data_IF_687599682613
#
_entry.id   IF_687599682613
#
_cell.length_a   1.000
_cell.length_b   1.000
_cell.length_c   1.000
_cell.angle_alpha   90.00
_cell.angle_beta   90.00
_cell.angle_gamma   90.00
#
_symmetry.space_group_name_H-M   'P 1'
#
loop_
_entity.id
_entity.type
_entity.pdbx_description
1 polymer ?
#
# COMPACT_ATOMS: atom_id res chain seq x y z
N UNK A 1 -7.33 -11.49 19.58
CA UNK A 1 -5.76 -11.16 19.41
C UNK A 1 -6.06 -9.37 20.21
N UNK A 2 -4.90 -8.89 21.00
CA UNK A 2 -4.69 -7.95 22.05
C UNK A 2 -3.53 -7.31 21.44
N UNK A 3 -3.51 -6.28 21.09
CA UNK A 3 -2.56 -5.24 20.73
C UNK A 3 -2.57 -4.56 21.81
N UNK A 4 -1.18 -3.69 21.76
CA UNK A 4 -0.42 -2.93 22.41
C UNK A 4 -0.81 -1.65 22.11
N UNK A 5 -1.32 -0.32 22.41
CA UNK A 5 -1.83 1.02 21.79
C UNK A 5 -0.67 1.88 23.05
N UNK A 6 0.58 2.47 21.82
CA UNK A 6 0.93 2.93 22.76
C UNK A 6 0.47 4.72 22.75
N UNK A 7 0.78 5.70 23.81
CA UNK A 7 0.47 6.89 23.99
C UNK A 7 0.16 8.08 21.79
N UNK A 8 1.74 7.78 21.37
CA UNK A 8 1.43 8.35 20.79
C UNK A 8 0.65 7.52 18.89
N UNK A 9 -0.25 6.64 19.70
CA UNK A 9 -1.31 6.36 18.85
C UNK A 9 -2.77 6.18 19.43
N UNK A 10 -2.89 6.59 20.70
CA UNK A 10 -3.96 6.79 21.18
C UNK A 10 -4.98 7.90 20.22
N UNK A 11 -4.80 8.54 19.68
CA UNK A 11 -5.27 9.81 18.91
C UNK A 11 -6.00 8.93 17.68
N UNK A 12 -5.15 7.99 17.14
CA UNK A 12 -6.01 7.72 15.82
C UNK A 12 -6.40 6.09 16.31
N UNK A 13 -6.37 5.36 16.72
CA UNK A 13 -6.67 4.21 17.12
C UNK A 13 -8.17 4.29 18.32
N UNK A 14 -9.35 3.62 17.12
CA UNK A 14 -10.56 4.11 17.77
C UNK A 14 -11.38 2.40 17.79
N UNK A 15 -12.54 2.26 18.75
CA UNK A 15 -13.11 1.14 18.42
C UNK A 15 -13.98 1.49 17.21
N UNK A 16 -13.97 0.17 16.51
CA UNK A 16 -15.02 -0.26 15.54
C UNK A 16 -14.26 0.17 13.90
N UNK A 17 -12.93 0.38 14.08
CA UNK A 17 -11.34 0.57 13.13
C UNK A 17 -11.79 -0.84 12.76
N UNK A 18 -11.37 -1.12 11.20
CA UNK A 18 -10.88 -2.29 10.67
C UNK A 18 -9.60 -2.71 10.83
N UNK A 19 -9.06 -3.86 11.01
CA UNK A 19 -7.78 -4.03 11.34
C UNK A 19 -7.31 -5.08 10.42
N UNK A 20 -6.31 -5.69 9.45
CA UNK A 20 -5.43 -6.24 8.85
C UNK A 20 -4.71 -7.00 10.10
N UNK A 21 -4.80 -8.34 10.34
CA UNK A 21 -4.18 -8.71 11.46
C UNK A 21 -3.56 -9.99 10.19
N UNK A 22 -2.55 -10.21 11.20
CA UNK A 22 -0.86 -11.21 9.64
C UNK A 22 0.09 -11.40 10.69
N UNK A 23 0.38 -12.92 10.34
CA UNK A 23 1.59 -13.85 10.60
C UNK A 23 2.59 -13.53 8.96
N UNK A 24 3.63 -14.46 9.32
CA UNK A 24 4.31 -14.66 7.73
C UNK A 24 3.78 -15.69 7.19
N UNK A 25 2.75 -16.36 7.51
CA UNK A 25 1.89 -17.66 6.95
C UNK A 25 0.59 -17.07 6.60
N UNK A 26 -0.30 -16.11 7.27
CA UNK A 26 -1.73 -16.11 7.55
C UNK A 26 -1.91 -14.78 7.42
N UNK A 27 -2.80 -14.01 6.39
CA UNK A 27 -3.43 -12.91 6.97
C UNK A 27 -5.48 -13.15 6.94
N UNK A 28 -5.66 -12.02 7.70
CA UNK A 28 -6.87 -11.95 7.86
C UNK A 28 -7.78 -10.68 8.11
N UNK A 29 -9.13 -9.90 7.84
CA UNK A 29 -9.42 -9.28 8.64
C UNK A 29 -9.91 -9.13 9.71
N UNK A 30 -10.19 -7.98 10.28
CA UNK A 30 -10.86 -8.11 11.89
C UNK A 30 -11.37 -6.73 11.86
N UNK A 31 -11.94 -6.30 13.18
CA UNK A 31 -12.26 -5.09 13.76
C UNK A 31 -12.05 -4.99 15.45
N UNK A 32 -11.48 -3.94 15.42
CA UNK A 32 -11.53 -3.42 17.18
C UNK A 32 -12.72 -3.55 17.87
N UNK A 33 -12.88 -4.23 18.63
CA UNK A 33 -14.30 -4.71 19.15
C UNK A 33 -14.06 -3.58 20.26
N UNK A 34 -12.78 -3.40 21.30
CA UNK A 34 -12.46 -3.32 22.55
C UNK A 34 -11.70 -2.14 22.48
N UNK A 35 -11.30 -1.09 23.53
CA UNK A 35 -10.16 -0.39 23.48
C UNK A 35 -10.23 -0.20 25.15
N UNK A 36 -9.34 -0.31 26.02
CA UNK A 36 -8.75 -0.53 27.59
C UNK A 36 -7.92 0.53 27.90
N UNK A 37 -7.90 1.07 28.42
CA UNK A 37 -7.16 1.71 29.59
C UNK A 37 -6.25 0.94 30.64
N UNK A 38 -4.93 0.70 30.85
CA UNK A 38 -4.31 0.26 31.56
C UNK A 38 -4.50 0.75 32.98
N UNK A 39 -4.52 0.59 34.16
CA UNK A 39 -4.34 1.85 35.19
C UNK A 39 -2.97 1.77 35.50
N UNK A 40 -2.67 0.58 35.08
CA UNK A 40 -0.73 0.66 35.69
C UNK A 40 0.12 0.46 34.58
N UNK A 41 0.01 0.81 33.55
CA UNK A 41 0.59 0.49 32.24
C UNK A 41 0.62 1.86 31.37
N UNK A 42 1.60 2.14 30.69
CA UNK A 42 2.16 3.17 29.53
C UNK A 42 1.17 2.94 28.45
N UNK A 43 0.78 2.06 28.06
CA UNK A 43 -0.21 1.49 27.02
C UNK A 43 -2.17 1.28 27.24
N UNK A 44 -2.35 1.25 26.28
CA UNK A 44 -3.75 0.98 26.00
C UNK A 44 -4.03 -0.67 25.49
N UNK A 45 -4.76 -1.24 25.90
CA UNK A 45 -5.20 -2.72 24.92
C UNK A 45 -6.53 -2.94 23.90
N UNK A 46 -6.24 -2.60 22.78
CA UNK A 46 -7.01 -2.56 21.77
C UNK A 46 -7.12 -4.43 21.39
N UNK A 47 -8.53 -4.70 21.19
CA UNK A 47 -9.09 -6.14 20.85
C UNK A 47 -9.41 -6.21 19.92
N UNK A 48 -9.10 -7.38 19.10
CA UNK A 48 -9.73 -7.06 17.92
C UNK A 48 -10.03 -9.66 17.71
N UNK A 49 -11.22 -9.52 17.51
CA UNK A 49 -11.33 -11.14 17.71
C UNK A 49 -10.85 -11.58 16.06
N UNK A 50 -10.44 -13.00 16.26
CA UNK A 50 -10.10 -13.61 15.10
C UNK A 50 -11.29 -15.33 14.96
N UNK A 51 -11.63 -15.25 13.56
CA UNK A 51 -11.93 -16.63 13.05
C UNK A 51 -10.94 -17.54 13.50
N UNK A 52 -10.86 -18.55 13.97
CA UNK A 52 -9.86 -19.27 13.77
C UNK A 52 -10.81 -21.14 13.46
N UNK A 53 -11.50 -21.21 12.75
CA UNK A 53 -11.60 -22.54 12.26
C UNK A 53 -11.10 -23.11 11.84
N UNK A 54 -10.03 -22.67 10.74
CA UNK A 54 -9.07 -23.38 9.76
C UNK A 54 -7.34 -23.43 10.80
N UNK A 55 -8.13 -23.21 11.92
CA UNK A 55 -6.76 -23.51 12.86
C UNK A 55 -5.40 -23.09 12.86
N UNK A 56 -5.50 -21.91 12.10
CA UNK A 56 -4.12 -21.00 11.44
C UNK A 56 -3.58 -19.84 12.66
N UNK A 57 -4.53 -19.93 13.41
CA UNK A 57 -4.07 -19.14 14.64
C UNK A 57 -3.57 -19.74 16.08
N UNK A 58 -2.68 -20.13 16.78
CA UNK A 58 -1.97 -20.84 17.75
C UNK A 58 -2.17 -19.65 19.10
N UNK A 59 -2.39 -19.67 20.51
CA UNK A 59 -2.75 -19.18 21.51
C UNK A 59 -1.33 -18.68 21.58
N UNK A 60 -0.42 -17.81 22.21
CA UNK A 60 0.74 -17.06 22.14
C UNK A 60 1.65 -16.69 21.17
N UNK A 61 0.42 -16.81 19.64
CA UNK A 61 1.47 -16.00 18.72
C UNK A 61 1.53 -14.72 18.66
N UNK A 62 2.48 -14.33 18.21
CA UNK A 62 2.68 -12.85 18.03
C UNK A 62 2.29 -12.68 16.33
N UNK A 63 1.02 -11.67 16.56
CA UNK A 63 1.06 -11.15 15.49
C UNK A 63 0.60 -9.84 15.00
N UNK A 64 0.94 -8.99 13.98
CA UNK A 64 0.82 -7.86 13.60
C UNK A 64 -0.72 -7.41 12.86
N UNK A 65 -0.60 -6.28 13.52
CA UNK A 65 -1.95 -5.70 13.28
C UNK A 65 -1.96 -4.27 12.52
N UNK A 66 -2.20 -4.01 11.10
CA UNK A 66 -2.38 -2.95 10.67
C UNK A 66 -3.83 -2.16 10.38
N UNK A 67 -3.82 -1.15 11.42
CA UNK A 67 -4.91 -0.82 11.95
C UNK A 67 -5.67 0.45 10.50
N UNK A 68 -6.83 0.39 9.60
CA UNK A 68 -7.30 1.49 8.84
C UNK A 68 -7.71 2.84 9.53
N UNK A 69 -7.61 3.53 9.07
CA UNK A 69 -7.12 4.80 10.48
C UNK A 69 -7.74 6.09 9.45
N UNK A 70 -7.49 5.90 8.24
CA UNK A 70 -8.64 6.37 7.21
C UNK A 70 -9.48 5.86 5.76
N UNK A 71 -10.15 6.38 5.77
CA UNK A 71 -10.49 5.38 3.71
C UNK A 71 -11.07 6.94 3.14
N UNK A 72 -10.52 7.22 1.80
CA UNK A 72 -10.81 8.07 1.00
C UNK A 72 -11.59 7.04 -0.10
N UNK A 73 -12.47 7.68 -1.25
CA UNK A 73 -12.97 7.06 -2.36
C UNK A 73 -11.96 8.19 -3.00
N UNK A 74 -11.28 7.75 -4.28
CA UNK A 74 -10.60 8.16 -5.10
C UNK A 74 -10.80 7.84 -6.92
N UNK A 75 -10.51 8.45 -7.83
CA UNK A 75 -11.25 8.34 -9.14
C UNK A 75 -10.12 7.32 -9.64
N UNK A 76 -8.94 7.77 -9.82
CA UNK A 76 -7.69 7.22 -10.18
C UNK A 76 -6.78 6.50 -9.82
N UNK A 77 -6.36 5.11 -9.29
CA UNK A 77 -5.11 4.58 -8.88
C UNK A 77 -4.11 4.10 -10.09
N UNK A 78 -2.73 4.09 -9.25
CA UNK A 78 -1.35 3.43 -10.29
C UNK A 78 -1.30 2.56 -9.25
N UNK A 79 -0.61 0.95 -9.64
CA UNK A 79 0.42 0.36 -8.73
C UNK A 79 1.71 0.96 -8.51
N UNK A 80 1.98 0.96 -7.16
CA UNK A 80 3.35 1.34 -7.48
C UNK A 80 4.31 0.87 -7.86
N UNK A 81 4.38 -0.32 -8.17
CA UNK A 81 5.43 -1.16 -9.27
C UNK A 81 5.50 -0.78 -10.48
N UNK A 82 4.80 -0.19 -10.93
CA UNK A 82 4.95 0.62 -12.63
C UNK A 82 5.78 1.61 -12.59
N UNK A 83 6.05 2.27 -11.21
CA UNK A 83 6.81 3.56 -11.24
C UNK A 83 8.65 2.82 -11.83
N UNK A 84 8.97 3.45 -12.45
CA UNK A 84 10.36 3.66 -12.88
C UNK A 84 11.30 4.83 -12.56
N UNK A 85 12.35 4.96 -12.73
CA UNK A 85 13.44 6.12 -12.52
C UNK A 85 13.83 6.40 -13.89
N UNK A 86 13.79 7.61 -14.46
CA UNK A 86 14.49 7.70 -15.92
C UNK A 86 14.95 8.85 -15.80
N UNK A 87 15.95 9.19 -15.94
CA UNK A 87 17.33 10.51 -15.90
C UNK A 87 16.70 11.22 -14.76
N UNK A 88 16.65 10.57 -13.72
CA UNK A 88 16.27 11.24 -12.00
C UNK A 88 14.52 11.62 -11.93
N UNK A 89 13.63 10.99 -12.68
CA UNK A 89 12.29 11.50 -12.69
C UNK A 89 11.16 9.99 -12.57
N UNK A 90 10.48 10.32 -11.84
CA UNK A 90 9.99 8.57 -11.51
C UNK A 90 8.59 8.99 -12.40
N UNK A 91 8.87 8.29 -13.38
CA UNK A 91 7.28 7.87 -14.62
C UNK A 91 7.19 6.92 -14.42
N UNK A 92 5.74 6.32 -15.14
CA UNK A 92 5.86 4.85 -15.91
C UNK A 92 5.27 5.18 -17.43
N UNK A 93 5.12 3.86 -17.75
CA UNK A 93 5.49 3.47 -19.24
C UNK A 93 3.89 3.46 -19.79
N UNK A 94 3.49 4.22 -20.45
CA UNK A 94 2.09 4.32 -20.80
C UNK A 94 1.85 3.54 -22.28
N UNK A 95 0.75 2.81 -22.90
CA UNK A 95 0.87 2.46 -24.00
C UNK A 95 -0.09 3.24 -24.65
N UNK A 96 1.03 3.65 -25.51
CA UNK A 96 -0.03 4.35 -27.05
C UNK A 96 0.10 3.52 -28.14
N UNK A 97 -0.17 3.85 -29.72
CA UNK A 97 -0.21 3.49 -30.62
C UNK A 97 0.98 3.16 -31.38
N UNK A 98 2.20 3.19 -31.02
CA UNK A 98 3.43 3.06 -31.44
C UNK A 98 4.12 2.01 -30.89
N UNK A 99 3.59 1.82 -29.54
CA UNK A 99 4.58 1.13 -28.17
C UNK A 99 4.40 1.71 -26.56
N UNK A 100 4.82 2.31 -26.43
CA UNK A 100 5.15 3.13 -24.54
C UNK A 100 5.68 4.17 -24.84
N UNK A 101 5.23 5.14 -24.13
CA UNK A 101 5.66 6.36 -23.40
C UNK A 101 5.75 6.72 -22.21
N UNK A 102 6.82 7.45 -22.12
CA UNK A 102 7.01 7.62 -20.71
C UNK A 102 6.51 8.62 -20.14
N UNK A 103 5.62 8.73 -19.16
CA UNK A 103 5.18 9.48 -18.47
C UNK A 103 4.75 9.95 -16.94
N UNK A 104 5.22 10.94 -16.52
CA UNK A 104 5.22 11.58 -15.10
C UNK A 104 3.92 11.91 -14.35
N UNK A 105 3.82 11.40 -13.24
CA UNK A 105 2.48 11.57 -13.03
C UNK A 105 2.64 12.41 -11.49
N UNK A 106 1.47 13.68 -11.35
CA UNK A 106 0.97 13.64 -10.09
C UNK A 106 0.24 13.29 -9.44
N UNK A 107 0.94 12.55 -8.02
CA UNK A 107 -0.02 11.27 -7.38
C UNK A 107 -0.19 12.66 -5.84
N UNK A 108 -1.08 11.90 -5.11
CA UNK A 108 -1.70 11.78 -3.91
C UNK A 108 -1.64 10.77 -2.57
N UNK A 109 -2.61 11.13 -2.67
CA UNK A 109 -2.53 9.94 -1.28
C UNK A 109 -1.80 8.68 -1.68
N UNK A 110 -1.58 7.67 -1.09
CA UNK A 110 -0.98 6.18 -1.31
C UNK A 110 -1.23 5.16 -0.29
N UNK A 111 -1.98 4.28 -0.35
CA UNK A 111 -1.52 3.14 1.19
C UNK A 111 -0.45 2.24 1.10
N UNK A 112 0.78 2.37 0.27
CA UNK A 112 2.01 1.53 -0.11
C UNK A 112 1.93 0.87 -1.48
N UNK A 113 1.09 0.41 -1.83
CA UNK A 113 0.52 -0.10 -2.78
C UNK A 113 -0.01 -0.14 -4.16
N UNK A 114 -0.87 1.22 -3.64
CA UNK A 114 -1.34 2.07 -4.60
C UNK A 114 -1.25 3.28 -4.51
N UNK A 115 -0.92 4.27 -5.44
CA UNK A 115 -0.91 5.88 -5.48
C UNK A 115 -2.12 6.13 -6.20
N UNK A 116 -2.89 7.20 -5.53
CA UNK A 116 -3.69 8.26 -6.45
C UNK A 116 -3.38 8.96 -7.26
N UNK A 117 -3.65 8.81 -8.52
CA UNK A 117 -3.57 10.05 -9.79
C UNK A 117 -3.99 11.33 -9.59
N UNK A 118 -3.51 12.31 -9.43
CA UNK A 118 -4.33 13.36 -9.73
C UNK A 118 -4.25 14.50 -10.85
N UNK A 119 -3.21 13.92 -12.15
CA UNK A 119 -2.96 14.30 -12.99
C UNK A 119 -1.74 13.41 -13.67
N UNK A 120 -1.93 13.30 -15.59
CA UNK A 120 -1.17 12.71 -16.04
C UNK A 120 -1.46 11.32 -16.64
N UNK A 121 -2.57 10.84 -16.27
CA UNK A 121 -2.68 9.90 -16.82
C UNK A 121 -4.53 10.19 -16.85
N UNK A 122 -5.06 9.10 -17.47
CA UNK A 122 -6.53 9.44 -18.43
C UNK A 122 -7.42 7.69 -18.00
N UNK A 123 -8.35 8.14 -17.10
CA UNK A 123 -9.51 6.80 -16.66
C UNK A 123 -9.51 6.14 -18.07
N UNK A 124 -8.84 4.24 -18.14
CA UNK A 124 -8.65 3.70 -19.52
C UNK A 124 -7.21 3.75 -20.18
N UNK A 125 -6.80 4.29 -19.84
CA UNK A 125 -5.54 4.09 -20.21
C UNK A 125 -5.11 2.97 -19.56
N UNK A 126 -3.79 2.14 -20.62
CA UNK A 126 -3.15 0.81 -20.19
C UNK A 126 -1.62 1.43 -20.11
N UNK A 127 -1.43 0.56 -18.83
CA UNK A 127 0.23 0.91 -18.47
C UNK A 127 1.07 0.15 -18.50
N UNK A 128 2.07 0.18 -18.31
CA UNK A 128 3.23 -1.44 -18.25
C UNK A 128 3.08 -1.69 -16.64
N UNK A 129 3.29 -2.59 -16.08
CA UNK A 129 3.03 -3.14 -14.30
C UNK A 129 4.43 -4.19 -14.47
N UNK A 130 4.64 -5.00 -15.42
CA UNK A 130 5.40 -6.27 -15.40
C UNK A 130 6.39 -5.80 -16.38
N UNK A 131 7.59 -6.04 -16.33
CA UNK A 131 8.88 -5.98 -17.30
C UNK A 131 9.04 -4.38 -17.52
N UNK A 132 8.62 -3.20 -16.77
CA UNK A 132 8.47 -1.90 -17.06
C UNK A 132 10.19 -1.86 -16.96
N UNK A 133 11.12 -2.28 -16.69
CA UNK A 133 12.71 -2.33 -16.43
C UNK A 133 13.26 -2.25 -17.71
N UNK A 134 12.38 -3.13 -18.52
CA UNK A 134 12.86 -3.49 -20.23
C UNK A 134 12.45 -2.27 -21.07
N UNK A 135 11.63 -2.17 -20.87
CA UNK A 135 11.18 -0.41 -21.27
C UNK A 135 12.20 0.27 -21.01
N UNK A 136 12.61 0.98 -20.03
CA UNK A 136 13.65 1.51 -19.44
C UNK A 136 15.36 1.74 -19.82
N UNK A 137 15.51 0.04 -20.40
CA UNK A 137 16.87 -0.47 -21.31
C UNK A 137 16.74 0.03 -22.35
N UNK A 138 15.21 -0.06 -23.68
CA UNK A 138 15.36 -0.07 -24.12
C UNK A 138 15.41 1.03 -24.70
N UNK A 139 14.95 2.42 -24.11
CA UNK A 139 14.87 3.56 -23.99
C UNK A 139 16.20 4.22 -23.56
N UNK A 140 17.61 3.77 -22.97
CA UNK A 140 18.68 4.07 -22.78
C UNK A 140 19.78 3.37 -24.00
N UNK A 141 19.36 2.31 -24.65
CA UNK A 141 19.94 1.89 -26.06
C UNK A 141 19.66 2.93 -26.95
N UNK A 142 18.69 3.51 -27.16
CA UNK A 142 17.70 4.49 -28.13
C UNK A 142 18.40 5.63 -28.62
N UNK A 143 18.78 6.23 -26.93
CA UNK A 143 19.67 7.03 -26.29
C UNK A 143 21.13 7.63 -27.00
N UNK A 144 21.68 6.26 -26.20
CA UNK A 144 23.35 6.15 -27.01
C UNK A 144 23.86 5.81 -28.61
N UNK A 145 22.75 5.22 -29.17
CA UNK A 145 22.66 5.49 -30.18
C UNK A 145 22.91 6.70 -31.66
N UNK A 146 21.96 7.42 -30.99
CA UNK A 146 22.24 9.24 -31.45
C UNK A 146 23.50 9.95 -31.27
N UNK A 147 24.27 9.33 -30.54
CA UNK A 147 25.84 10.37 -30.19
C UNK A 147 27.01 9.88 -30.82
N UNK A 148 26.76 9.66 -32.14
CA UNK A 148 28.36 9.67 -33.05
C UNK A 148 27.87 10.47 -34.10
#
# INVERSE_FOLDING_TARGET
>A
VDYKIFPSQTSVIKKGQPVIVSSPSAQTNSTITYLMANKNQTFMTARAPLNNHDGLWSPGQILKGSVVTSQSSVDLVVDNRAFQEVEGKRVIFVTNQGGYETRELELGQSDGQFSQVISGLNFGEEYALINSYLLKADLGKAGASHAH
#
